data_IF_565451066328
#
_entry.id   IF_565451066328
#
_cell.length_a   1.000
_cell.length_b   1.000
_cell.length_c   1.000
_cell.angle_alpha   90.00
_cell.angle_beta   90.00
_cell.angle_gamma   90.00
#
_symmetry.space_group_name_H-M   'P 1'
#
loop_
_entity.id
_entity.type
_entity.pdbx_description
1 polymer ?
#
# COMPACT_ATOMS: atom_id res chain seq x y z
N UNK A 1 7.33 38.51 18.18
CA UNK A 1 6.51 37.67 17.78
C UNK A 1 6.07 36.48 18.03
N UNK A 2 4.60 36.14 19.25
CA UNK A 2 4.50 35.18 19.30
C UNK A 2 4.24 33.72 18.47
N UNK A 3 4.49 32.82 18.93
CA UNK A 3 4.66 31.63 18.65
C UNK A 3 3.91 31.22 17.00
N UNK A 4 4.35 30.83 15.81
CA UNK A 4 3.56 29.65 14.86
C UNK A 4 3.46 28.64 15.20
N UNK A 5 2.29 28.46 15.79
CA UNK A 5 2.09 27.22 15.99
C UNK A 5 1.61 26.17 14.32
N UNK A 6 3.02 25.96 14.22
CA UNK A 6 2.81 24.77 12.95
C UNK A 6 1.59 24.30 13.03
N UNK A 7 0.61 24.47 12.40
CA UNK A 7 -0.38 23.28 12.18
C UNK A 7 -0.40 22.49 11.95
N UNK A 8 -0.30 21.28 12.54
CA UNK A 8 -0.02 19.85 12.49
C UNK A 8 -0.93 19.73 10.99
N UNK A 9 -0.24 19.28 9.85
CA UNK A 9 -0.87 19.12 8.82
C UNK A 9 -1.69 17.80 8.64
N UNK A 10 -1.38 17.08 9.81
CA UNK A 10 -2.86 16.22 10.36
C UNK A 10 -4.15 16.75 10.99
N UNK A 11 -4.03 17.92 11.29
CA UNK A 11 -5.23 18.59 11.58
C UNK A 11 -6.42 18.75 10.56
N UNK A 12 -5.70 18.74 8.96
CA UNK A 12 -6.52 19.05 8.10
C UNK A 12 -7.59 17.66 7.58
N UNK A 13 -7.05 16.51 8.23
CA UNK A 13 -7.45 15.54 8.07
C UNK A 13 -8.89 15.20 8.57
N UNK A 14 -10.07 14.82 8.03
CA UNK A 14 -11.19 14.37 9.28
C UNK A 14 -10.45 13.11 10.12
N UNK A 15 -11.45 13.55 11.23
CA UNK A 15 -11.45 11.56 12.16
C UNK A 15 -11.76 10.40 11.30
N UNK A 16 -12.64 10.96 10.56
CA UNK A 16 -13.26 9.66 9.92
C UNK A 16 -12.10 9.14 8.34
N UNK A 17 -11.72 10.13 7.63
CA UNK A 17 -10.74 9.56 6.98
C UNK A 17 -9.66 9.26 7.76
N UNK A 18 -8.96 9.87 8.94
CA UNK A 18 -7.89 9.32 9.67
C UNK A 18 -8.50 7.47 10.09
N UNK A 19 -9.29 7.80 10.30
CA UNK A 19 -10.12 6.35 10.64
C UNK A 19 -10.01 5.17 9.25
N UNK A 20 -10.30 5.80 8.15
CA UNK A 20 -10.12 5.31 6.94
C UNK A 20 -8.48 4.57 6.13
N UNK A 21 -7.85 5.66 6.71
CA UNK A 21 -6.08 5.45 6.42
C UNK A 21 -5.82 4.46 7.10
N UNK A 22 -5.68 4.40 8.44
CA UNK A 22 -6.04 3.43 9.23
C UNK A 22 -6.14 1.83 9.10
N UNK A 23 -7.58 1.99 8.70
CA UNK A 23 -7.98 0.53 8.20
C UNK A 23 -6.77 0.27 7.09
N UNK A 24 -6.83 1.26 5.61
CA UNK A 24 -5.92 0.60 4.46
C UNK A 24 -4.75 0.24 5.15
N UNK A 25 -4.46 1.02 6.13
CA UNK A 25 -2.87 0.38 6.61
C UNK A 25 -3.10 -0.78 6.99
N UNK A 26 -3.89 -1.40 7.85
CA UNK A 26 -3.89 -2.80 8.53
C UNK A 26 -3.92 -4.07 7.68
N UNK A 27 -5.50 -3.59 6.53
CA UNK A 27 -5.16 -4.40 5.65
C UNK A 27 -4.00 -4.93 4.55
N UNK A 28 -3.29 -3.88 4.25
CA UNK A 28 -2.58 -3.84 3.42
C UNK A 28 -1.42 -4.59 4.27
N UNK A 29 -0.94 -4.28 5.48
CA UNK A 29 -0.09 -4.94 5.85
C UNK A 29 -0.13 -6.04 6.19
N UNK A 30 -1.29 -6.70 6.57
CA UNK A 30 -1.77 -7.85 6.18
C UNK A 30 -1.33 -8.63 5.59
N UNK A 31 -1.93 -8.21 4.14
CA UNK A 31 -1.80 -8.69 2.93
C UNK A 31 -0.40 -9.05 2.45
N UNK A 32 0.40 -8.15 3.07
CA UNK A 32 1.94 -7.89 2.44
C UNK A 32 2.47 -9.15 3.53
N UNK A 33 2.76 -9.16 4.78
CA UNK A 33 2.72 -10.31 5.70
C UNK A 33 2.62 -11.42 4.85
N UNK A 34 1.50 -11.92 4.72
CA UNK A 34 1.11 -13.28 3.66
C UNK A 34 2.27 -13.28 2.71
N UNK A 35 2.19 -11.51 1.74
CA UNK A 35 3.26 -11.95 0.79
C UNK A 35 4.19 -12.26 0.89
N UNK A 36 4.95 -11.52 1.57
CA UNK A 36 6.61 -11.57 2.30
C UNK A 36 6.50 -13.25 2.53
N UNK A 37 6.08 -13.66 3.41
CA UNK A 37 6.03 -15.20 3.93
C UNK A 37 6.23 -16.22 3.34
N UNK A 38 5.62 -15.93 1.72
CA UNK A 38 5.77 -16.46 0.75
C UNK A 38 6.67 -17.17 -0.17
N UNK A 39 7.85 -15.95 0.46
CA UNK A 39 9.48 -16.04 -0.28
C UNK A 39 9.87 -16.88 0.87
N UNK A 40 11.57 -17.38 -0.07
CA UNK A 40 11.63 -17.78 -0.91
C UNK A 40 10.46 -18.96 -1.50
N UNK A 41 10.09 -18.89 -2.41
CA UNK A 41 9.02 -20.08 -3.01
C UNK A 41 9.92 -21.13 -3.64
N UNK A 42 10.16 -22.34 -2.76
CA UNK A 42 10.78 -23.40 -3.35
C UNK A 42 10.02 -24.59 -3.39
N UNK A 43 8.40 -24.24 -3.59
CA UNK A 43 7.82 -25.68 -3.74
C UNK A 43 7.07 -25.00 -4.94
N UNK A 44 6.14 -25.70 -5.83
CA UNK A 44 5.59 -25.45 -6.65
C UNK A 44 3.73 -24.68 -6.02
N UNK A 45 3.58 -25.36 -4.98
CA UNK A 45 2.48 -24.44 -3.61
C UNK A 45 2.85 -23.41 -3.43
N UNK A 46 4.23 -22.96 -3.30
CA UNK A 46 4.27 -21.54 -2.46
C UNK A 46 4.73 -21.08 -4.21
N UNK A 47 4.78 -20.84 -5.38
CA UNK A 47 4.71 -20.15 -5.96
C UNK A 47 3.41 -20.13 -6.12
N UNK A 48 2.42 -21.03 -6.36
CA UNK A 48 1.44 -20.59 -7.07
C UNK A 48 0.87 -19.53 -6.04
N UNK A 49 1.52 -19.56 -4.70
CA UNK A 49 0.60 -18.32 -3.59
C UNK A 49 1.60 -17.18 -3.82
N UNK A 50 2.23 -17.49 -4.06
CA UNK A 50 3.18 -16.25 -4.66
C UNK A 50 2.52 -14.90 -5.38
N UNK A 51 2.15 -15.55 -6.79
CA UNK A 51 1.40 -15.13 -7.64
C UNK A 51 -0.17 -15.00 -7.54
N UNK A 52 -0.73 -15.55 -6.74
CA UNK A 52 -2.15 -15.34 -6.19
C UNK A 52 -2.26 -14.26 -4.88
N UNK A 53 -1.02 -14.03 -3.93
CA UNK A 53 -0.80 -12.90 -3.31
C UNK A 53 -0.61 -11.50 -4.38
N UNK A 54 0.19 -11.97 -4.75
CA UNK A 54 0.45 -10.63 -5.75
C UNK A 54 -0.46 -9.73 -6.30
N UNK A 55 -1.68 -11.02 -7.03
CA UNK A 55 -2.92 -10.56 -7.60
C UNK A 55 -3.32 -9.69 -6.46
N UNK A 56 -3.59 -10.40 -5.02
CA UNK A 56 -4.34 -9.73 -4.31
C UNK A 56 -4.05 -8.50 -3.53
N UNK A 57 -2.87 -7.48 -4.14
CA UNK A 57 -2.32 -6.69 -3.70
C UNK A 57 -2.92 -5.91 -4.51
N UNK A 58 -2.84 -6.25 -6.09
CA UNK A 58 -2.78 -5.53 -7.34
C UNK A 58 -4.49 -5.24 -7.45
N UNK A 59 -5.54 -6.27 -7.12
CA UNK A 59 -6.62 -6.03 -6.97
C UNK A 59 -7.24 -4.87 -5.59
N UNK A 60 -6.36 -5.12 -4.27
CA UNK A 60 -6.76 -4.18 -3.28
C UNK A 60 -6.16 -2.63 -3.60
N UNK A 61 -5.10 -2.39 -4.27
CA UNK A 61 -4.74 -1.10 -5.01
C UNK A 61 -5.82 -0.55 -5.50
N UNK A 62 -6.34 -1.75 -6.44
CA UNK A 62 -7.73 -0.90 -7.42
C UNK A 62 -8.35 -0.44 -6.98
N UNK A 63 -9.18 -1.74 -6.21
CA UNK A 63 -10.42 -1.60 -5.18
C UNK A 63 -10.55 -0.49 -3.97
N UNK A 64 -9.45 -0.70 -3.61
CA UNK A 64 -9.22 0.22 -2.06
C UNK A 64 -8.98 1.49 -1.92
N UNK A 65 -7.66 1.59 -2.25
CA UNK A 65 -6.42 2.37 -2.25
C UNK A 65 -6.75 3.55 -2.97
N UNK A 66 -6.73 3.31 -4.22
CA UNK A 66 -7.27 4.40 -5.09
C UNK A 66 -8.99 5.13 -5.72
N UNK A 67 -9.35 4.58 -4.92
CA UNK A 67 -10.52 5.19 -4.80
C UNK A 67 -10.65 6.46 -3.45
N UNK A 68 -9.67 5.67 -2.69
CA UNK A 68 -9.29 6.60 -1.13
C UNK A 68 -8.56 7.63 -1.40
N UNK A 69 -7.85 7.60 -2.59
CA UNK A 69 -6.36 8.38 -2.68
C UNK A 69 -6.75 9.55 -3.58
N UNK A 70 -7.76 9.27 -4.79
CA UNK A 70 -8.72 10.02 -5.58
C UNK A 70 -9.67 11.22 -4.72
N UNK A 71 -10.02 10.51 -4.12
CA UNK A 71 -10.89 11.01 -3.04
C UNK A 71 -10.17 12.51 -2.09
N UNK A 72 -9.01 11.73 -1.24
CA UNK A 72 -7.96 12.33 -0.50
C UNK A 72 -7.42 13.51 -1.18
N UNK A 73 -6.88 13.35 -2.76
CA UNK A 73 -6.78 14.65 -3.25
C UNK A 73 -7.73 15.67 -3.43
N UNK A 74 -8.84 15.08 -3.70
CA UNK A 74 -10.18 16.67 -4.00
C UNK A 74 -10.46 17.14 -2.77
N UNK A 75 -10.87 16.31 -1.62
CA UNK A 75 -10.98 16.79 -0.49
C UNK A 75 -9.85 17.44 0.58
N UNK A 76 -9.18 16.57 1.10
CA UNK A 76 -7.59 17.41 1.41
C UNK A 76 -7.28 17.92 1.07
N UNK A 77 -6.55 18.37 -0.29
CA UNK A 77 -6.05 19.46 -0.28
C UNK A 77 -4.93 20.77 0.61
N UNK A 78 -3.83 20.65 0.59
CA UNK A 78 -2.88 20.10 0.02
C UNK A 78 -1.95 18.76 0.60
N UNK A 79 -2.70 18.08 1.59
CA UNK A 79 -1.91 16.98 2.40
C UNK A 79 -2.49 15.68 1.49
N UNK A 80 -3.59 15.34 0.72
CA UNK A 80 -4.55 14.46 -0.03
C UNK A 80 -3.31 13.54 -0.60
N UNK A 81 -2.15 13.93 -1.49
CA UNK A 81 -1.55 13.04 -2.16
C UNK A 81 -0.08 12.85 -1.03
N UNK A 82 -0.07 13.18 -0.05
CA UNK A 82 0.89 12.63 0.63
C UNK A 82 0.50 11.36 1.83
N UNK A 83 -0.64 11.21 1.80
CA UNK A 83 -1.44 10.86 2.53
C UNK A 83 -1.30 9.02 2.27
N UNK A 84 -1.00 8.83 0.91
CA UNK A 84 -1.07 7.32 0.65
C UNK A 84 0.05 7.48 0.04
N UNK A 85 1.47 8.04 0.23
CA UNK A 85 2.57 8.38 -0.59
C UNK A 85 3.09 6.64 -0.03
N UNK A 86 3.20 6.67 1.39
CA UNK A 86 3.66 5.48 2.16
C UNK A 86 3.36 4.15 1.68
N UNK A 87 1.60 3.80 1.49
CA UNK A 87 0.78 3.01 1.73
C UNK A 87 1.28 2.30 -0.61
N UNK A 88 1.87 3.46 -1.55
CA UNK A 88 2.13 3.16 -2.54
C UNK A 88 3.56 2.86 -2.62
N UNK A 89 4.36 3.16 -1.88
CA UNK A 89 5.59 2.87 -1.74
C UNK A 89 5.45 1.27 -1.50
N UNK A 90 5.42 0.73 -0.53
CA UNK A 90 4.94 -0.68 0.16
C UNK A 90 4.55 -1.60 -1.33
N UNK A 91 3.19 -0.96 -2.07
CA UNK A 91 3.30 -2.26 -3.04
C UNK A 91 4.19 -1.64 -4.13
N UNK A 92 4.74 -0.68 -4.22
CA UNK A 92 6.09 -0.88 -5.17
C UNK A 92 7.39 -1.86 -4.94
N UNK A 93 7.26 -1.98 -3.67
CA UNK A 93 8.53 -2.66 -2.89
C UNK A 93 8.23 -4.08 -3.42
N UNK A 94 6.90 -5.18 -2.98
CA UNK A 94 6.56 -6.12 -3.21
C UNK A 94 6.33 -6.31 -4.87
N UNK A 95 6.05 -5.35 -5.46
CA UNK A 95 5.86 -5.20 -7.61
C UNK A 95 7.23 -5.84 -7.78
N UNK A 96 8.64 -5.29 -7.32
CA UNK A 96 9.98 -4.70 -7.66
C UNK A 96 9.97 -6.70 -7.29
N UNK A 97 9.94 -7.05 -5.37
CA UNK A 97 9.84 -8.30 -5.22
C UNK A 97 9.47 -9.45 -6.55
N UNK A 98 8.48 -9.11 -6.69
CA UNK A 98 7.24 -10.37 -7.66
C UNK A 98 7.99 -9.95 -8.72
N UNK A 99 8.17 -8.81 -10.02
CA UNK A 99 8.82 -9.19 -10.99
C UNK A 99 10.11 -9.37 -10.78
N UNK A 100 11.23 -9.16 -9.70
CA UNK A 100 13.02 -9.93 -9.91
C UNK A 100 12.27 -11.46 -10.14
N UNK A 101 11.59 -11.83 -8.84
CA UNK A 101 11.61 -13.22 -8.85
C UNK A 101 11.09 -14.42 -9.81
N UNK A 102 9.94 -13.52 -10.96
CA UNK A 102 9.65 -13.64 -12.51
C UNK A 102 10.38 -13.94 -13.28
N UNK A 103 11.36 -12.84 -12.91
CA UNK A 103 12.41 -12.77 -14.60
C UNK A 103 13.30 -14.15 -14.11
N UNK A 104 14.05 -14.00 -12.74
CA UNK A 104 14.70 -15.52 -12.65
C UNK A 104 13.85 -16.61 -12.74
N UNK A 105 12.49 -16.72 -12.51
CA UNK A 105 11.99 -17.93 -12.92
C UNK A 105 11.83 -18.55 -14.56
N UNK A 106 11.78 -17.19 -15.11
CA UNK A 106 11.52 -17.38 -16.98
C UNK A 106 13.47 -17.67 -17.45
N UNK A 107 13.84 -17.48 -16.59
CA UNK A 107 15.38 -18.01 -17.37
C UNK A 107 16.05 -18.91 -17.13
N UNK A 108 15.24 -20.11 -15.98
CA UNK A 108 15.42 -21.08 -15.75
C UNK A 108 14.72 -22.17 -16.48
#
# INVERSE_FOLDING_TARGET
MPGFQEQSLAQLVPPEAEKELKNLYLSLSELLRHFWTSFPPTTPELEAKVVKMHEALQRYQMAKLKPFEERAIREFSPVGASLTLHLNQLLQAADRKFAKWREIKMRR
#
